data_IF_023221403428
#
_entry.id   IF_023221403428
#
_cell.length_a   1.000
_cell.length_b   1.000
_cell.length_c   1.000
_cell.angle_alpha   90.00
_cell.angle_beta   90.00
_cell.angle_gamma   90.00
#
_symmetry.space_group_name_H-M   'P 1'
#
loop_
_entity.id
_entity.type
_entity.pdbx_description
1 polymer ?
#
# COMPACT_ATOMS: atom_id res chain seq x y z
N UNK A 1 36.02 12.73 16.35
CA UNK A 1 34.84 13.43 15.60
C UNK A 1 34.49 11.70 15.08
N UNK A 2 34.04 10.95 15.82
CA UNK A 2 33.77 9.33 15.64
C UNK A 2 32.31 8.93 14.44
N UNK A 3 31.66 9.74 14.25
CA UNK A 3 30.43 9.77 13.62
C UNK A 3 30.17 9.80 11.80
N UNK A 4 31.36 10.52 11.13
CA UNK A 4 31.09 10.76 9.64
C UNK A 4 30.31 9.62 9.18
N UNK A 5 31.62 8.33 9.00
CA UNK A 5 31.07 7.13 8.70
C UNK A 5 29.79 6.49 9.21
N UNK A 6 29.21 6.58 10.09
CA UNK A 6 28.49 6.34 10.91
C UNK A 6 27.06 7.29 10.23
N UNK A 7 27.00 8.30 10.14
CA UNK A 7 26.41 9.15 9.62
C UNK A 7 25.87 9.17 7.90
N UNK A 8 27.05 8.69 7.51
CA UNK A 8 27.03 8.71 5.72
C UNK A 8 26.24 7.18 5.86
N UNK A 9 26.35 6.00 6.64
CA UNK A 9 25.76 4.89 6.33
C UNK A 9 23.90 4.79 6.61
N UNK A 10 23.61 5.87 8.00
CA UNK A 10 22.64 6.73 8.00
C UNK A 10 21.78 6.89 6.98
N UNK A 11 22.16 7.86 6.12
CA UNK A 11 21.78 8.94 5.46
C UNK A 11 21.80 8.07 4.17
N UNK A 12 22.41 6.78 3.18
CA UNK A 12 22.51 5.63 2.59
C UNK A 12 20.75 5.10 3.26
N UNK A 13 20.95 4.52 4.33
CA UNK A 13 20.12 3.28 4.58
C UNK A 13 18.66 4.15 4.77
N UNK A 14 18.63 5.64 4.97
CA UNK A 14 17.42 6.41 4.98
C UNK A 14 16.86 6.54 3.70
N UNK A 15 17.82 6.77 2.41
CA UNK A 15 17.69 7.06 1.06
C UNK A 15 16.78 5.73 0.56
N UNK A 16 17.16 4.44 0.76
CA UNK A 16 16.86 3.13 0.16
C UNK A 16 15.80 2.86 1.17
N UNK A 17 15.56 3.26 2.16
CA UNK A 17 14.10 3.11 2.75
C UNK A 17 13.17 4.27 2.61
N UNK A 18 13.28 5.39 1.67
CA UNK A 18 12.56 6.25 0.92
C UNK A 18 12.30 5.96 0.16
N UNK A 19 13.06 5.31 -0.87
CA UNK A 19 12.90 5.00 -2.03
C UNK A 19 11.87 3.46 -2.10
N UNK A 20 12.12 2.49 -1.59
CA UNK A 20 11.32 1.17 -1.08
C UNK A 20 9.59 2.01 -0.55
N UNK A 21 9.82 2.66 0.28
CA UNK A 21 8.70 2.94 0.98
C UNK A 21 7.36 4.03 -0.44
N UNK A 22 8.82 4.55 -1.43
CA UNK A 22 7.81 5.47 -2.48
C UNK A 22 7.70 4.34 -3.52
N UNK A 23 7.78 3.34 -3.30
CA UNK A 23 7.60 1.92 -4.64
C UNK A 23 6.58 0.94 -3.92
N UNK A 24 6.58 0.94 -2.90
CA UNK A 24 5.50 0.29 -2.00
C UNK A 24 4.39 1.10 -2.07
N UNK A 25 4.24 1.96 -1.79
CA UNK A 25 3.18 3.37 -2.12
C UNK A 25 2.53 3.44 -3.61
N UNK A 26 3.11 3.46 -4.15
CA UNK A 26 3.38 3.78 -5.87
C UNK A 26 2.38 2.15 -6.29
N UNK A 27 2.79 0.92 -5.60
CA UNK A 27 2.13 -0.25 -6.26
C UNK A 27 0.57 -0.50 -5.13
N UNK A 28 0.52 0.14 -3.71
CA UNK A 28 -0.76 0.02 -3.60
C UNK A 28 -2.07 1.37 -4.02
N UNK A 29 -1.15 2.16 -4.67
CA UNK A 29 -2.02 3.46 -5.61
C UNK A 29 -2.81 2.74 -6.80
N UNK A 30 -1.65 1.81 -7.37
CA UNK A 30 -2.03 1.07 -8.58
C UNK A 30 -3.12 0.15 -8.05
N UNK A 31 -2.82 -0.75 -7.14
CA UNK A 31 -3.78 -1.78 -6.94
C UNK A 31 -5.22 -1.35 -6.77
N UNK A 32 -5.18 -0.31 -5.66
CA UNK A 32 -6.64 0.46 -5.31
C UNK A 32 -6.93 1.20 -6.58
N UNK A 33 -6.37 1.47 -7.63
CA UNK A 33 -6.90 2.13 -9.02
C UNK A 33 -7.78 1.24 -9.50
N UNK A 34 -7.07 -0.05 -9.18
CA UNK A 34 -7.55 -1.02 -10.61
C UNK A 34 -8.99 -1.95 -9.81
N UNK A 35 -9.48 -2.14 -8.76
CA UNK A 35 -9.96 -2.22 -7.50
C UNK A 35 -11.14 -1.08 -8.65
N UNK A 36 -11.08 0.28 -8.55
CA UNK A 36 -12.08 1.37 -8.68
C UNK A 36 -12.56 1.06 -10.56
N UNK A 37 -11.71 0.72 -10.99
CA UNK A 37 -11.49 0.76 -12.40
C UNK A 37 -12.35 -0.20 -13.13
N UNK A 38 -12.75 -1.91 -12.08
CA UNK A 38 -12.77 -2.67 -12.44
C UNK A 38 -14.00 -2.76 -13.19
N UNK A 39 -14.48 -3.21 -14.53
CA UNK A 39 -15.75 -2.79 -14.83
C UNK A 39 -16.85 -4.03 -14.31
N UNK A 40 -16.04 -5.18 -13.67
CA UNK A 40 -17.14 -6.09 -13.05
C UNK A 40 -17.02 -6.34 -11.99
N UNK A 41 -17.87 -6.86 -11.00
CA UNK A 41 -18.27 -7.30 -9.53
C UNK A 41 -16.82 -8.26 -9.61
N UNK A 42 -17.03 -9.43 -10.82
CA UNK A 42 -16.21 -10.53 -10.25
C UNK A 42 -14.38 -9.75 -10.47
N UNK A 43 -14.26 -9.27 -10.95
CA UNK A 43 -13.06 -8.32 -11.75
C UNK A 43 -12.53 -7.50 -10.44
N UNK A 44 -13.57 -6.65 -9.79
CA UNK A 44 -13.57 -6.10 -8.37
C UNK A 44 -12.91 -6.67 -7.43
N UNK A 45 -13.68 -7.74 -7.01
CA UNK A 45 -13.57 -8.78 -6.04
C UNK A 45 -12.04 -9.42 -6.20
N UNK A 46 -11.68 -10.06 -7.22
CA UNK A 46 -10.41 -10.42 -7.59
C UNK A 46 -9.36 -9.24 -7.31
N UNK A 47 -9.23 -7.59 -7.72
CA UNK A 47 -8.40 -7.16 -7.32
C UNK A 47 -8.56 -6.72 -5.81
N UNK A 48 -9.97 -6.38 -5.63
CA UNK A 48 -10.00 -6.41 -4.13
C UNK A 48 -8.98 -7.33 -3.48
N UNK A 49 -9.22 -8.79 -3.45
CA UNK A 49 -8.41 -9.10 -2.71
C UNK A 49 -6.67 -8.68 -2.97
N UNK A 50 -5.72 -8.72 -4.12
CA UNK A 50 -4.73 -8.77 -3.80
C UNK A 50 -4.45 -7.16 -3.31
N UNK A 51 -5.63 -6.11 -3.59
CA UNK A 51 -5.32 -4.79 -2.68
C UNK A 51 -5.40 -5.07 -1.20
N UNK A 52 -6.16 -5.18 -0.71
CA UNK A 52 -6.02 -5.81 0.65
C UNK A 52 -4.99 -6.88 1.32
N UNK A 53 -4.51 -7.97 0.81
CA UNK A 53 -3.21 -8.24 0.65
C UNK A 53 -2.00 -7.34 1.09
N UNK A 54 -1.96 -6.54 -0.08
CA UNK A 54 -0.97 -5.78 -0.01
C UNK A 54 -1.11 -4.38 0.98
N UNK A 55 -2.35 -3.95 1.25
CA UNK A 55 -2.02 -2.98 2.28
C UNK A 55 -1.96 -3.62 3.64
N UNK A 56 -2.37 -4.58 3.84
CA UNK A 56 -1.78 -5.61 5.39
C UNK A 56 -0.31 -5.63 5.63
N UNK A 57 0.24 -6.00 4.10
CA UNK A 57 1.28 -6.17 4.13
C UNK A 57 2.39 -4.58 4.59
N UNK A 58 1.89 -3.64 3.60
CA UNK A 58 2.30 -2.39 3.71
C UNK A 58 2.21 -2.03 5.56
N UNK A 59 1.11 -2.30 6.17
CA UNK A 59 1.04 -1.87 7.02
C UNK A 59 1.67 -2.33 7.92
N UNK A 60 2.18 -4.15 8.12
CA UNK A 60 2.81 -4.47 8.50
C UNK A 60 4.76 -4.17 8.52
N UNK A 61 4.67 -3.88 7.15
CA UNK A 61 5.86 -3.24 7.07
C UNK A 61 6.32 -1.79 7.89
N UNK A 62 5.25 -1.42 8.15
CA UNK A 62 5.29 0.30 8.45
C UNK A 62 4.75 1.17 7.69
N UNK A 63 4.93 0.95 6.31
CA UNK A 63 4.69 2.21 4.99
C UNK A 63 3.35 2.76 5.46
N UNK A 64 2.76 2.19 5.91
CA UNK A 64 1.20 2.95 6.29
C UNK A 64 0.90 2.39 8.08
N UNK A 65 0.02 3.20 8.01
CA UNK A 65 -0.35 2.88 9.64
C UNK A 65 -1.54 1.86 9.47
N UNK A 66 -1.76 0.94 10.39
CA UNK A 66 -3.03 -0.09 10.44
C UNK A 66 -4.48 0.43 10.19
N UNK A 67 -4.69 1.69 10.69
CA UNK A 67 -5.64 2.61 10.48
C UNK A 67 -6.08 2.78 9.46
N UNK A 68 -4.97 3.47 8.53
CA UNK A 68 -5.13 3.57 7.27
C UNK A 68 -5.20 2.40 6.68
N UNK A 69 -4.63 1.22 6.80
CA UNK A 69 -4.88 0.24 5.80
C UNK A 69 -6.46 -0.11 6.22
N UNK A 70 -6.70 -0.08 7.26
CA UNK A 70 -8.17 -0.73 7.45
C UNK A 70 -9.51 0.57 7.10
N UNK A 71 -8.82 1.84 7.04
CA UNK A 71 -10.14 2.25 6.28
C UNK A 71 -9.63 2.10 4.99
N UNK A 72 -8.77 2.49 4.09
CA UNK A 72 -8.61 1.76 2.63
C UNK A 72 -9.36 -0.06 2.40
N UNK A 73 -9.37 -0.38 3.16
CA UNK A 73 -10.04 -1.80 2.69
C UNK A 73 -11.50 -1.89 2.74
N UNK A 74 -11.95 -1.18 4.04
CA UNK A 74 -13.31 -0.86 4.04
C UNK A 74 -13.98 0.14 3.02
N UNK A 75 -13.10 1.12 2.60
CA UNK A 75 -13.75 1.87 1.19
C UNK A 75 -13.85 1.29 0.01
N UNK A 76 -12.69 0.43 -0.10
CA UNK A 76 -12.59 -0.82 -1.31
C UNK A 76 -13.68 -1.54 -1.20
N UNK A 77 -14.55 -2.35 0.02
CA UNK A 77 -15.19 -3.38 0.74
C UNK A 77 -16.72 -2.50 -0.09
N UNK A 78 -16.82 -1.24 0.25
CA UNK A 78 -17.90 -1.20 0.10
C UNK A 78 -17.97 -0.84 -1.29
N UNK A 79 -17.14 -0.15 -2.44
CA UNK A 79 -17.23 0.07 -3.30
C UNK A 79 -18.03 -1.07 -4.52
N UNK A 80 -16.96 -2.72 -3.93
CA UNK A 80 -17.40 -3.31 -4.48
C UNK A 80 -18.63 -4.33 -4.15
N UNK A 81 -19.00 -4.01 -3.00
CA UNK A 81 -20.55 -4.71 -2.68
C UNK A 81 -21.64 -3.42 -3.27
N UNK A 82 -20.81 -2.23 -3.76
CA UNK A 82 -21.92 -1.53 -4.30
C UNK A 82 -22.06 -1.94 -6.09
N UNK A 83 -20.62 -2.35 -6.46
CA UNK A 83 -21.12 -2.94 -7.90
C UNK A 83 -21.72 -4.34 -7.83
N UNK A 84 -21.79 -4.89 -6.77
CA UNK A 84 -22.69 -6.46 -6.77
C UNK A 84 -24.14 -6.17 -6.54
N UNK A 85 -24.08 -4.94 -5.94
CA UNK A 85 -25.65 -4.30 -5.45
C UNK A 85 -26.42 -4.01 -6.80
#
# INVERSE_FOLDING_TARGET
MPNVKSAEKRVRTNEKRRERNRRDRSRMRTAIKKVRQADTAENARQALHQAESLLDRMAGKGVIHGNTAARQKSRLHAHVQGLEG
#
